data_IF_852968430400
#
_entry.id   IF_852968430400
#
_cell.length_a   1.000
_cell.length_b   1.000
_cell.length_c   1.000
_cell.angle_alpha   90.00
_cell.angle_beta   90.00
_cell.angle_gamma   90.00
#
_symmetry.space_group_name_H-M   'P 1'
#
loop_
_entity.id
_entity.type
_entity.pdbx_description
1 polymer ?
#
# COMPACT_ATOMS: atom_id res chain seq x y z
N UNK A 1 -57.73 15.26 44.42
CA UNK A 1 -56.15 15.31 44.49
C UNK A 1 -55.45 14.45 43.44
N UNK A 2 -55.39 15.43 42.83
CA UNK A 2 -54.88 15.31 41.59
C UNK A 2 -52.96 15.63 41.22
N UNK A 3 -52.28 14.14 41.32
CA UNK A 3 -51.10 14.25 41.01
C UNK A 3 -50.27 14.15 39.87
N UNK A 4 -49.30 15.28 39.64
CA UNK A 4 -48.81 15.54 38.61
C UNK A 4 -47.52 15.62 38.47
N UNK A 5 -47.04 14.16 37.14
CA UNK A 5 -46.30 13.37 37.33
C UNK A 5 -45.28 14.73 36.22
N UNK A 6 -43.98 14.95 37.28
CA UNK A 6 -43.26 16.33 36.24
C UNK A 6 -42.03 14.87 35.61
N UNK A 7 -42.01 14.88 34.29
CA UNK A 7 -41.32 14.28 33.62
C UNK A 7 -39.47 14.59 33.32
N UNK A 8 -38.46 13.94 34.26
CA UNK A 8 -37.63 14.09 33.72
C UNK A 8 -37.09 14.03 32.43
N UNK A 9 -36.56 15.47 31.55
CA UNK A 9 -35.94 15.25 30.42
C UNK A 9 -34.27 14.02 30.23
N UNK A 10 -34.29 12.69 29.85
CA UNK A 10 -33.17 11.75 29.51
C UNK A 10 -32.46 13.11 28.89
N UNK A 11 -31.40 13.69 28.99
CA UNK A 11 -30.23 14.31 28.61
C UNK A 11 -29.50 13.06 27.53
N UNK A 12 -29.88 13.16 26.47
CA UNK A 12 -28.70 11.89 25.36
C UNK A 12 -27.48 13.04 25.76
N UNK A 13 -26.60 11.90 25.89
CA UNK A 13 -25.10 12.06 26.30
C UNK A 13 -24.64 11.47 25.06
N UNK A 14 -24.60 12.31 23.53
CA UNK A 14 -23.81 11.71 22.61
C UNK A 14 -22.40 12.14 22.79
N UNK A 15 -21.58 11.11 22.80
CA UNK A 15 -20.06 10.82 23.65
C UNK A 15 -19.62 11.23 22.02
N UNK A 16 -18.25 11.74 21.77
CA UNK A 16 -17.52 11.69 21.00
C UNK A 16 -17.38 10.61 20.07
N UNK A 17 -17.72 9.65 19.46
CA UNK A 17 -17.69 8.93 18.53
C UNK A 17 -16.12 8.80 17.90
N UNK A 18 -15.05 8.15 18.74
CA UNK A 18 -13.41 8.54 18.14
C UNK A 18 -13.39 7.20 17.12
N UNK A 19 -13.90 7.82 15.90
CA UNK A 19 -13.64 7.04 14.74
C UNK A 19 -12.13 6.35 14.33
N UNK A 20 -12.19 5.03 15.03
CA UNK A 20 -11.25 4.49 14.72
C UNK A 20 -10.56 4.01 13.60
N UNK A 21 -9.94 5.16 13.22
CA UNK A 21 -8.95 5.08 11.86
C UNK A 21 -8.44 3.30 11.67
N UNK A 22 -8.79 2.50 10.87
CA UNK A 22 -8.51 1.53 10.97
C UNK A 22 -7.23 1.80 9.80
N UNK A 23 -6.14 1.17 9.91
CA UNK A 23 -5.38 0.94 9.43
C UNK A 23 -5.61 0.13 7.91
N UNK A 24 -5.35 0.78 6.60
CA UNK A 24 -5.68 0.07 5.52
C UNK A 24 -5.05 -1.57 5.46
N UNK A 25 -5.68 -2.64 5.34
CA UNK A 25 -5.87 -4.05 4.66
C UNK A 25 -5.28 -4.08 3.39
N UNK A 26 -3.24 -4.62 3.74
CA UNK A 26 -2.66 -5.03 2.01
C UNK A 26 -2.60 -6.03 2.22
N UNK A 27 -2.90 -6.96 1.26
CA UNK A 27 -2.60 -8.70 1.17
C UNK A 27 -1.24 -8.45 -0.10
N UNK A 28 -1.06 -9.70 0.19
CA UNK A 28 0.62 -9.69 -0.11
C UNK A 28 0.69 -10.66 -1.05
N UNK A 29 1.04 -10.86 -2.38
CA UNK A 29 1.40 -12.50 -2.59
C UNK A 29 2.89 -11.94 -3.10
N UNK A 30 3.48 -13.37 -2.43
CA UNK A 30 5.32 -13.10 -2.64
C UNK A 30 5.38 -14.97 -2.53
N UNK A 31 6.77 -15.02 -3.04
CA UNK A 31 7.59 -16.34 -3.05
C UNK A 31 7.75 -16.48 -1.23
N UNK A 32 7.81 -17.23 -0.74
CA UNK A 32 8.61 -18.18 0.94
C UNK A 32 9.23 -17.53 1.00
N UNK A 33 10.62 -17.07 0.36
CA UNK A 33 12.09 -17.11 0.12
C UNK A 33 12.62 -15.63 -0.41
N UNK A 34 11.28 -14.60 -0.41
CA UNK A 34 11.88 -13.56 -0.67
C UNK A 34 12.21 -12.65 0.44
N UNK A 35 12.98 -12.11 0.33
CA UNK A 35 13.38 -11.58 1.91
C UNK A 35 13.02 -10.08 1.72
N UNK A 36 13.73 -9.97 0.71
CA UNK A 36 13.11 -8.23 0.21
C UNK A 36 11.97 -7.73 -0.06
N UNK A 37 10.88 -9.01 -0.07
CA UNK A 37 9.76 -8.43 0.06
C UNK A 37 9.04 -8.53 1.58
N UNK A 38 9.89 -9.69 2.61
CA UNK A 38 9.71 -9.01 4.14
C UNK A 38 9.70 -7.93 4.29
N UNK A 39 11.30 -7.30 4.46
CA UNK A 39 11.62 -5.71 4.14
C UNK A 39 10.48 -5.12 3.93
N UNK A 40 9.92 -5.15 2.48
CA UNK A 40 9.18 -4.11 2.73
C UNK A 40 7.77 -4.50 3.49
N UNK A 41 7.35 -5.20 3.56
CA UNK A 41 6.44 -5.47 4.30
C UNK A 41 6.24 -5.12 5.89
N UNK A 42 7.29 -5.06 6.26
CA UNK A 42 8.03 -4.46 7.61
C UNK A 42 7.53 -3.06 7.70
N UNK A 43 8.38 -2.14 6.51
CA UNK A 43 8.02 -0.95 6.11
C UNK A 43 6.75 -0.59 5.87
N UNK A 44 5.58 -1.18 5.04
CA UNK A 44 4.61 -0.91 5.14
C UNK A 44 3.63 -0.88 7.39
N UNK A 45 4.04 -1.82 7.47
CA UNK A 45 3.26 -2.07 8.75
C UNK A 45 4.24 -0.78 9.76
N UNK A 46 5.04 -0.41 9.79
CA UNK A 46 5.82 0.77 10.37
C UNK A 46 5.01 2.20 10.11
N UNK A 47 4.88 2.00 8.58
CA UNK A 47 4.19 3.21 7.81
C UNK A 47 2.50 3.08 7.61
N UNK A 48 1.89 2.38 9.12
CA UNK A 48 0.69 2.55 8.99
C UNK A 48 -0.50 2.00 8.27
N UNK A 49 -0.03 0.56 7.98
CA UNK A 49 -0.63 -0.08 7.11
C UNK A 49 -1.05 -1.71 7.89
N UNK A 50 -2.19 -2.34 8.07
CA UNK A 50 -2.13 -3.53 8.17
C UNK A 50 -1.74 -4.79 6.83
N UNK A 51 -0.56 -6.17 6.90
CA UNK A 51 -0.63 -6.86 6.40
C UNK A 51 -0.67 -7.92 6.52
N UNK A 52 -1.56 -8.97 5.53
CA UNK A 52 -1.80 -10.39 5.21
C UNK A 52 -0.67 -10.90 3.88
N UNK A 53 0.70 -11.57 4.28
CA UNK A 53 1.11 -12.14 3.82
C UNK A 53 0.69 -13.44 2.71
N UNK A 54 0.69 -14.16 1.68
CA UNK A 54 0.03 -15.16 1.25
C UNK A 54 1.51 -15.45 0.16
N UNK A 55 2.30 -16.56 1.16
CA UNK A 55 3.33 -17.24 0.72
C UNK A 55 3.55 -18.39 -0.83
N UNK A 56 2.29 -17.99 -1.88
CA UNK A 56 1.92 -18.71 -2.93
C UNK A 56 2.87 -18.21 -4.49
N UNK A 57 3.79 -17.30 -4.36
CA UNK A 57 4.47 -16.61 -4.97
C UNK A 57 3.62 -15.27 -5.86
N UNK A 58 3.50 -14.87 -7.34
CA UNK A 58 3.04 -13.49 -7.08
C UNK A 58 2.49 -13.99 -8.70
N UNK A 59 2.83 -14.57 -9.54
CA UNK A 59 2.83 -14.30 -10.86
C UNK A 59 1.36 -14.54 -11.58
N UNK A 60 0.93 -15.52 -10.80
CA UNK A 60 -0.93 -16.09 -11.12
C UNK A 60 -1.45 -14.48 -10.85
N UNK A 61 -1.51 -14.60 -9.33
CA UNK A 61 -2.25 -13.34 -8.85
C UNK A 61 -2.03 -11.85 -9.74
N UNK A 62 -0.41 -11.77 -9.96
CA UNK A 62 -0.61 -10.58 -10.58
C UNK A 62 -0.94 -10.38 -12.24
N UNK A 63 -1.43 -11.65 -13.21
CA UNK A 63 -2.19 -11.78 -14.09
C UNK A 63 -3.66 -12.11 -13.80
N UNK A 64 -4.79 -12.44 -12.51
CA UNK A 64 -5.59 -12.40 -12.26
C UNK A 64 -6.08 -10.82 -12.18
N UNK A 65 -4.81 -10.47 -11.28
CA UNK A 65 -5.78 -9.10 -11.04
C UNK A 65 -5.28 -7.51 -12.28
N UNK A 66 -4.83 -8.16 -13.36
CA UNK A 66 -4.74 -7.79 -15.12
C UNK A 66 -3.30 -6.83 -14.99
N UNK A 67 -2.62 -6.64 -13.83
CA UNK A 67 -1.23 -6.05 -14.37
C UNK A 67 -0.35 -6.62 -15.53
N UNK A 68 0.28 -6.01 -16.57
CA UNK A 68 0.51 -6.62 -17.10
C UNK A 68 2.02 -6.95 -16.90
N UNK A 69 2.82 -7.58 -17.27
CA UNK A 69 3.85 -8.58 -16.79
C UNK A 69 4.98 -7.82 -17.11
N UNK A 70 5.16 -6.50 -18.12
CA UNK A 70 6.27 -5.35 -18.29
C UNK A 70 6.48 -4.57 -16.82
N UNK A 71 5.60 -4.72 -15.96
CA UNK A 71 4.83 -3.84 -14.60
C UNK A 71 5.82 -4.61 -13.80
N UNK A 72 6.00 -6.00 -13.79
CA UNK A 72 6.57 -6.98 -12.94
C UNK A 72 7.13 -6.42 -11.95
N UNK A 73 7.39 -7.33 -10.40
CA UNK A 73 8.45 -7.34 -9.69
C UNK A 73 8.41 -8.68 -8.97
N UNK A 74 9.03 -8.66 -7.73
CA UNK A 74 8.80 -9.81 -6.80
C UNK A 74 7.61 -9.94 -6.24
N UNK A 75 6.72 -8.94 -5.83
CA UNK A 75 5.24 -9.43 -5.13
C UNK A 75 4.49 -8.37 -5.70
N UNK A 76 3.26 -8.91 -5.61
CA UNK A 76 1.84 -8.39 -6.24
C UNK A 76 1.22 -8.16 -4.17
N UNK A 77 0.57 -6.82 -4.69
CA UNK A 77 -0.43 -6.73 -3.40
C UNK A 77 -1.78 -6.09 -3.78
N UNK A 78 -2.90 -5.88 -3.33
CA UNK A 78 -3.94 -5.22 -2.88
C UNK A 78 -4.40 -4.64 -2.32
N UNK A 79 -5.07 -3.29 -2.25
CA UNK A 79 -5.11 -2.68 -1.29
C UNK A 79 -6.54 -1.34 -1.67
N UNK A 80 -7.79 -1.55 -1.04
CA UNK A 80 -8.68 -0.83 -1.32
C UNK A 80 -8.81 -1.02 -2.82
N UNK A 81 -9.04 -2.13 -3.64
CA UNK A 81 -9.40 -2.17 -5.22
C UNK A 81 -8.16 -1.58 -5.96
N UNK A 82 -7.01 -1.06 -5.29
CA UNK A 82 -5.75 -0.94 -5.92
C UNK A 82 -5.16 -2.00 -6.10
N UNK A 83 -4.11 -2.12 -7.05
CA UNK A 83 -3.17 -3.21 -7.21
C UNK A 83 -1.69 -2.66 -6.87
N UNK A 84 -0.96 -3.26 -5.97
CA UNK A 84 0.90 -2.57 -5.82
C UNK A 84 1.38 -3.60 -6.06
N UNK A 85 2.49 -3.38 -7.54
CA UNK A 85 3.45 -4.08 -7.46
C UNK A 85 5.02 -3.34 -7.15
N UNK A 86 5.47 -4.48 -6.40
CA UNK A 86 7.22 -3.85 -6.44
C UNK A 86 6.86 -3.00 -4.67
N UNK A 87 8.23 -2.98 -4.70
CA UNK A 87 8.74 -1.62 -3.67
C UNK A 87 8.01 -0.58 -3.82
N UNK A 88 6.74 -0.74 -3.91
CA UNK A 88 6.20 0.89 -3.71
C UNK A 88 6.67 1.87 -2.41
N UNK A 89 6.92 2.43 -2.04
CA UNK A 89 6.71 3.62 -0.91
C UNK A 89 5.63 3.69 -0.54
N UNK A 90 5.33 3.57 1.25
CA UNK A 90 4.26 3.57 1.78
C UNK A 90 3.57 4.83 1.60
N UNK A 91 4.32 5.84 1.53
CA UNK A 91 4.07 7.18 1.58
C UNK A 91 3.17 7.22 0.04
N UNK A 92 3.46 6.68 -1.14
CA UNK A 92 2.79 6.75 -2.43
C UNK A 92 1.71 6.39 -2.50
N UNK A 93 1.52 5.05 -1.59
CA UNK A 93 0.09 4.29 -1.54
C UNK A 93 -0.76 4.84 -0.49
N UNK A 94 -0.41 5.95 0.57
CA UNK A 94 -1.34 6.83 1.29
C UNK A 94 -1.64 7.46 0.11
N UNK A 95 -0.39 8.18 -0.45
CA UNK A 95 -1.29 9.26 -1.67
C UNK A 95 -2.52 8.51 -2.56
N UNK A 96 -1.99 7.52 -2.77
CA UNK A 96 -3.43 6.63 -3.61
C UNK A 96 -4.34 6.92 -3.20
N UNK A 97 -4.44 6.52 -1.76
CA UNK A 97 -5.78 5.65 -1.04
C UNK A 97 -6.31 7.24 -0.74
N UNK A 98 -5.50 8.42 -0.61
CA UNK A 98 -6.10 9.55 -0.52
C UNK A 98 -6.58 10.43 -2.25
N UNK A 99 -6.10 10.52 -3.16
CA UNK A 99 -6.09 10.98 -3.99
C UNK A 99 -6.97 10.26 -4.97
N UNK A 100 -7.21 8.98 -4.76
CA UNK A 100 -8.02 7.63 -5.73
C UNK A 100 -8.21 7.97 -6.95
N UNK A 101 -6.77 8.06 -7.69
CA UNK A 101 -7.30 8.49 -9.36
C UNK A 101 -7.75 7.56 -10.23
N UNK A 102 -8.30 7.52 -10.79
CA UNK A 102 -8.53 6.57 -11.72
C UNK A 102 -7.69 5.54 -12.40
N UNK A 103 -7.06 4.40 -12.18
CA UNK A 103 -6.10 3.40 -12.80
C UNK A 103 -6.33 1.94 -11.85
N UNK A 104 -5.70 0.97 -12.13
CA UNK A 104 -5.20 -0.63 -11.87
C UNK A 104 -4.72 0.06 -10.63
N UNK A 105 -3.67 0.74 -10.40
CA UNK A 105 -3.04 0.83 -9.17
C UNK A 105 -1.35 1.04 -9.33
N UNK A 106 -0.53 1.09 -8.40
CA UNK A 106 1.01 1.47 -8.61
C UNK A 106 1.32 0.60 -8.86
N UNK A 107 2.52 0.75 -9.61
CA UNK A 107 4.05 -0.58 -10.23
C UNK A 107 5.44 0.41 -9.72
N UNK A 108 6.59 -0.07 -8.89
CA UNK A 108 7.69 0.33 -9.28
C UNK A 108 8.33 -1.25 -9.76
N UNK A 109 9.02 -0.88 -11.19
CA UNK A 109 9.00 -2.47 -12.14
C UNK A 109 10.55 -2.96 -11.48
N UNK A 110 10.82 -4.02 -11.57
CA UNK A 110 11.90 -4.91 -11.54
C UNK A 110 11.92 -4.80 -10.22
N UNK A 111 13.57 -4.51 -9.09
CA UNK A 111 13.67 -4.45 -7.85
C UNK A 111 14.75 -3.07 -7.68
N UNK A 112 14.63 -1.49 -7.19
CA UNK A 112 15.47 -0.88 -7.84
C UNK A 112 16.33 -1.12 -5.97
N UNK A 113 17.60 -0.50 -6.50
CA UNK A 113 18.10 -0.61 -5.02
C UNK A 113 18.10 0.48 -4.35
N UNK A 114 17.83 1.09 -2.90
CA UNK A 114 17.30 1.64 -2.39
C UNK A 114 15.72 2.40 -2.68
N UNK A 115 15.43 1.47 -3.13
CA UNK A 115 13.55 1.62 -2.90
C UNK A 115 13.37 0.87 -1.35
N UNK A 116 11.99 0.98 -0.88
CA UNK A 116 12.08 0.32 0.21
C UNK A 116 11.85 -1.23 0.39
N UNK A 117 12.73 -1.88 1.21
CA UNK A 117 13.17 -3.52 1.19
C UNK A 117 14.43 -3.58 0.40
N UNK A 118 14.96 -2.54 -0.36
CA UNK A 118 15.60 -2.67 -0.56
C UNK A 118 17.26 -1.56 -0.37
N UNK A 119 16.98 -1.50 0.49
CA UNK A 119 18.01 -0.45 1.09
C UNK A 119 18.31 -0.85 2.62
N UNK A 120 18.64 -1.79 2.78
CA UNK A 120 19.02 -2.55 3.84
C UNK A 120 20.84 -1.81 3.54
N UNK A 121 21.71 -2.29 4.96
CA UNK A 121 23.01 -2.16 5.08
C UNK A 121 23.93 -3.17 3.84
N UNK A 122 23.30 -4.11 3.44
CA UNK A 122 23.80 -5.09 2.30
C UNK A 122 23.89 -4.07 1.03
N UNK A 123 23.68 -3.47 0.48
CA UNK A 123 23.09 -2.27 -0.73
C UNK A 123 24.25 -1.42 -0.29
N UNK A 124 24.77 -1.24 0.89
CA UNK A 124 25.82 -0.32 0.99
C UNK A 124 25.91 1.20 0.83
N UNK A 125 24.66 1.83 1.18
CA UNK A 125 23.98 3.01 0.65
C UNK A 125 24.01 3.54 -0.69
N UNK A 126 24.05 2.52 -1.35
CA UNK A 126 24.12 2.61 -3.31
C UNK A 126 22.18 2.65 -3.11
N UNK A 127 21.79 3.86 -4.33
CA UNK A 127 20.60 4.01 -4.41
C UNK A 127 20.56 3.89 -6.30
N UNK A 128 19.26 3.45 -6.66
CA UNK A 128 19.20 3.74 -8.16
C UNK A 128 17.99 4.53 -8.13
N UNK A 129 18.08 5.62 -9.13
CA UNK A 129 16.86 6.47 -9.75
C UNK A 129 15.89 4.97 -10.10
N UNK A 130 14.61 5.41 -9.78
CA UNK A 130 13.14 4.82 -10.22
C UNK A 130 12.20 6.03 -10.43
N UNK A 131 10.98 5.10 -10.77
CA UNK A 131 9.74 5.72 -10.34
C UNK A 131 8.46 4.54 -10.27
N UNK A 132 7.69 5.32 -9.80
CA UNK A 132 6.09 5.32 -9.18
C UNK A 132 5.36 5.10 -10.31
N UNK A 133 5.09 4.35 -10.85
CA UNK A 133 3.91 4.81 -12.32
C UNK A 133 2.44 4.21 -11.29
N UNK A 134 1.57 4.92 -11.82
CA UNK A 134 0.53 5.21 -12.27
C UNK A 134 0.08 3.69 -13.59
N UNK A 135 -0.60 2.98 -13.33
CA UNK A 135 -0.90 1.53 -14.56
C UNK A 135 -2.25 1.96 -14.65
N UNK A 136 -2.56 2.17 -15.93
CA UNK A 136 -4.24 1.62 -16.52
C UNK A 136 -4.82 0.58 -16.28
N UNK A 137 -5.57 0.38 -16.67
CA UNK A 137 -6.64 -0.94 -16.99
C UNK A 137 -5.96 -1.47 -18.52
N UNK A 138 -6.00 -0.56 -19.40
CA UNK A 138 -5.39 -0.63 -20.75
C UNK A 138 -4.31 -1.07 -21.12
N UNK A 139 -3.23 -1.06 -19.94
CA UNK A 139 -1.78 -1.26 -20.10
C UNK A 139 -0.86 0.22 -20.42
N UNK A 140 -1.69 1.16 -20.35
CA UNK A 140 -0.80 2.02 -20.26
C UNK A 140 -0.68 2.59 -18.86
N UNK A 141 0.92 3.74 -18.72
CA UNK A 141 1.07 4.13 -17.44
C UNK A 141 1.73 5.30 -17.80
N UNK A 142 1.67 5.90 -16.66
CA UNK A 142 2.12 7.74 -16.04
C UNK A 142 2.73 7.50 -14.96
N UNK A 143 3.87 8.41 -14.89
CA UNK A 143 4.64 8.53 -13.56
C UNK A 143 3.75 9.28 -12.35
N UNK A 144 3.61 8.73 -11.36
CA UNK A 144 3.66 8.64 -10.12
C UNK A 144 4.33 9.66 -8.76
N UNK A 145 5.09 9.46 -9.23
CA UNK A 145 6.23 9.84 -8.33
C UNK A 145 7.63 9.29 -8.80
N UNK A 146 8.65 10.27 -8.68
CA UNK A 146 9.98 9.66 -9.13
C UNK A 146 11.11 9.84 -7.65
N UNK A 147 11.88 9.21 -7.62
CA UNK A 147 12.88 8.87 -6.58
C UNK A 147 14.03 8.78 -7.31
N UNK A 148 14.98 10.45 -7.26
CA UNK A 148 16.15 10.13 -8.01
C UNK A 148 17.36 9.55 -7.11
N UNK A 149 18.34 9.35 -7.56
CA UNK A 149 19.53 8.84 -6.57
C UNK A 149 20.24 10.08 -6.36
N UNK A 150 20.72 10.21 -5.08
CA UNK A 150 21.44 11.38 -4.28
C UNK A 150 22.73 12.06 -5.15
N UNK A 151 22.34 12.88 -5.24
CA UNK A 151 23.56 13.68 -6.15
C UNK A 151 24.68 13.31 -5.15
N UNK A 152 25.72 12.52 -6.20
CA UNK A 152 27.11 12.73 -5.37
C UNK A 152 27.71 14.07 -5.04
#
# INVERSE_FOLDING_TARGET
MTITWLGIPWAAFSGPSWAQSSRPLVEVWKSPNCGCCKDWIKHLETNGFQVRAFDLGNEAKRAELGLPQKFGSCHTAKVNGYVIEGHVPAREIHRLLRERPKGLGLSVPGMPIGSPGMDGPEYGGQSDPYDVLLVQRNGDAAVFASYKSPKK
#
